data_IF_843368645965
#
_entry.id   IF_843368645965
#
_cell.length_a   1.000
_cell.length_b   1.000
_cell.length_c   1.000
_cell.angle_alpha   90.00
_cell.angle_beta   90.00
_cell.angle_gamma   90.00
#
_symmetry.space_group_name_H-M   'P 1'
#
loop_
_entity.id
_entity.type
_entity.pdbx_description
1 polymer ?
#
# COMPACT_ATOMS: atom_id res chain seq x y z
N UNK A 1 -0.20 -3.97 -10.87
CA UNK A 1 -0.59 -3.91 -9.33
C UNK A 1 0.46 -5.21 -8.62
N UNK A 2 0.52 -5.62 -9.29
CA UNK A 2 1.08 -7.35 -9.19
C UNK A 2 2.44 -6.91 -8.31
N UNK A 3 3.22 -5.92 -8.80
CA UNK A 3 4.87 -5.73 -8.69
C UNK A 3 4.47 -5.02 -6.82
N UNK A 4 3.61 -4.00 -6.68
CA UNK A 4 3.15 -3.34 -5.77
C UNK A 4 3.19 -4.11 -4.43
N UNK A 5 2.31 -5.58 -4.64
CA UNK A 5 2.29 -6.70 -3.73
C UNK A 5 3.52 -7.22 -3.17
N UNK A 6 4.11 -7.67 -4.27
CA UNK A 6 5.52 -8.07 -4.07
C UNK A 6 6.26 -7.05 -3.03
N UNK A 7 6.64 -5.79 -3.85
CA UNK A 7 7.09 -5.06 -2.91
C UNK A 7 6.68 -4.85 -1.30
N UNK A 8 5.91 -4.66 -1.58
CA UNK A 8 4.73 -4.86 -0.20
C UNK A 8 5.25 -6.08 0.93
N UNK A 9 5.36 -7.21 0.21
CA UNK A 9 5.55 -8.60 0.61
C UNK A 9 6.87 -8.40 1.28
N UNK A 10 7.84 -7.91 0.25
CA UNK A 10 9.42 -7.92 0.42
C UNK A 10 9.87 -7.06 1.76
N UNK A 11 8.64 -6.49 2.35
CA UNK A 11 8.76 -5.58 3.23
C UNK A 11 9.10 -3.67 2.96
N UNK A 12 8.35 -3.25 1.51
CA UNK A 12 9.24 -2.20 1.07
C UNK A 12 7.50 -1.20 1.86
N UNK A 13 7.59 -0.09 1.68
CA UNK A 13 6.57 0.87 2.65
C UNK A 13 5.73 1.26 1.30
N UNK A 14 4.52 1.24 2.05
CA UNK A 14 3.31 2.02 0.83
C UNK A 14 3.75 3.11 -0.17
N UNK A 15 4.51 4.02 0.29
CA UNK A 15 5.38 5.06 -0.41
C UNK A 15 6.07 4.67 -1.42
N UNK A 16 7.37 3.25 -1.11
CA UNK A 16 8.04 3.46 -1.72
C UNK A 16 7.46 2.60 -3.08
N UNK A 17 6.73 1.30 -2.55
CA UNK A 17 6.02 0.55 -3.82
C UNK A 17 5.30 1.32 -4.61
N UNK A 18 4.21 2.61 -4.09
CA UNK A 18 3.61 3.11 -5.15
C UNK A 18 4.80 4.25 -6.24
N UNK A 19 5.77 4.75 -5.51
CA UNK A 19 6.86 5.33 -6.50
C UNK A 19 7.48 4.37 -7.34
N UNK A 20 8.08 3.12 -7.14
CA UNK A 20 8.31 2.15 -7.86
C UNK A 20 7.44 1.90 -9.23
N UNK A 21 6.28 1.80 -8.89
CA UNK A 21 5.16 1.28 -9.80
C UNK A 21 5.24 2.57 -10.75
N UNK A 22 5.33 3.87 -10.40
CA UNK A 22 5.13 4.83 -11.36
C UNK A 22 3.92 5.94 -10.48
N UNK A 23 3.25 5.37 -9.76
CA UNK A 23 2.38 6.69 -8.99
C UNK A 23 3.32 7.52 -8.25
N UNK A 24 2.58 9.13 -8.66
CA UNK A 24 3.05 10.12 -7.43
C UNK A 24 2.10 10.22 -6.19
N UNK A 25 0.60 10.29 -6.59
CA UNK A 25 0.16 10.58 -5.27
C UNK A 25 -0.30 8.64 -4.76
N UNK A 26 0.00 8.77 -3.42
CA UNK A 26 0.40 7.17 -2.63
C UNK A 26 -1.53 7.34 -1.99
N UNK A 27 -2.03 8.20 -1.91
CA UNK A 27 -3.04 7.76 -1.64
C UNK A 27 -4.21 7.47 -2.80
N UNK A 28 -3.95 7.87 -4.09
CA UNK A 28 -4.65 7.50 -5.51
C UNK A 28 -4.69 5.50 -4.91
N UNK A 29 -3.48 5.63 -4.82
CA UNK A 29 -2.56 4.20 -5.03
C UNK A 29 -2.88 3.53 -4.06
N UNK A 30 -3.21 3.58 -3.16
CA UNK A 30 -4.22 3.03 -1.88
C UNK A 30 -5.13 2.59 -2.11
N UNK A 31 -6.19 3.62 -2.35
CA UNK A 31 -7.53 3.06 -3.08
C UNK A 31 -7.91 2.76 -3.91
N UNK A 32 -6.61 2.94 -4.67
CA UNK A 32 -6.67 1.52 -6.03
C UNK A 32 -6.36 0.38 -5.68
N UNK A 33 -5.33 0.24 -5.35
CA UNK A 33 -4.95 -1.06 -4.38
C UNK A 33 -5.95 -1.61 -3.73
N UNK A 34 -6.55 -1.42 -2.39
CA UNK A 34 -7.69 -1.57 -2.08
C UNK A 34 -8.51 -1.97 -3.21
N UNK A 35 -9.37 -1.11 -4.18
CA UNK A 35 -10.08 -1.40 -4.97
C UNK A 35 -9.93 -2.94 -5.96
N UNK A 36 -7.93 -3.36 -6.12
CA UNK A 36 -8.01 -4.38 -6.71
C UNK A 36 -7.66 -5.43 -6.11
N UNK A 37 -7.47 -5.58 -4.78
CA UNK A 37 -6.81 -6.53 -4.08
C UNK A 37 -7.77 -6.67 -2.21
N UNK A 38 -8.59 -6.08 -2.73
CA UNK A 38 -9.60 -6.05 -1.07
C UNK A 38 -8.68 -5.73 0.16
N UNK A 39 -7.83 -5.69 0.11
CA UNK A 39 -6.93 -4.90 1.32
C UNK A 39 -6.04 -3.79 1.05
N UNK A 40 -6.05 -3.28 2.35
CA UNK A 40 -4.81 -2.22 2.41
C UNK A 40 -3.31 -2.15 2.02
N UNK A 41 -2.68 -1.63 1.12
CA UNK A 41 -1.43 -1.82 1.15
C UNK A 41 -0.27 -1.96 2.86
N UNK A 42 -1.27 -1.04 3.37
CA UNK A 42 -0.52 -1.10 4.50
C UNK A 42 -0.16 -2.44 5.57
N UNK A 43 -1.43 -3.30 5.41
CA UNK A 43 -1.97 -4.68 5.78
C UNK A 43 -0.65 -5.57 5.60
N UNK A 44 -0.26 -5.33 4.35
CA UNK A 44 0.90 -6.13 3.51
C UNK A 44 2.05 -5.61 3.88
N UNK A 45 2.77 -4.82 4.14
CA UNK A 45 3.86 -3.97 4.78
C UNK A 45 3.73 -3.86 6.05
N UNK A 46 4.84 -5.17 6.51
CA UNK A 46 4.68 -5.55 7.23
C UNK A 46 5.51 -4.82 8.63
N UNK A 47 5.40 -3.46 8.40
CA UNK A 47 5.97 -2.71 9.73
C UNK A 47 4.66 -2.61 10.49
N UNK A 48 5.20 -2.69 11.72
CA UNK A 48 4.66 -2.49 12.90
C UNK A 48 4.30 -0.97 13.60
N UNK A 49 3.38 -0.37 12.33
CA UNK A 49 3.08 1.19 13.09
C UNK A 49 1.66 1.21 13.03
N UNK A 50 1.31 1.00 14.61
CA UNK A 50 -0.39 1.22 14.66
C UNK A 50 -0.49 2.89 14.52
N UNK A 51 -1.03 2.89 13.15
CA UNK A 51 -2.05 3.66 13.42
C UNK A 51 -4.01 3.37 12.97
N UNK A 52 -5.09 2.87 14.31
CA UNK A 52 -5.88 3.27 13.80
C UNK A 52 -6.26 4.95 13.78
N UNK A 53 -6.77 5.14 12.21
CA UNK A 53 -7.68 6.14 11.71
C UNK A 53 -8.76 5.25 10.82
N UNK A 54 -9.95 5.48 11.36
CA UNK A 54 -11.55 5.95 11.15
C UNK A 54 -12.14 5.82 9.38
N UNK A 55 -12.39 4.95 9.33
CA UNK A 55 -13.61 4.86 8.37
C UNK A 55 -15.27 5.06 8.97
N UNK A 56 -15.66 6.19 9.39
CA UNK A 56 -16.85 6.61 9.46
C UNK A 56 -17.93 5.65 9.18
#
# INVERSE_FOLDING_TARGET
MQKAKELLQEGAKVYEASRLIGYRDISYFTRLFRKYWGVMPSEVSRSRTTEEHGTA
#
